data_IF_212601140693
#
_entry.id   IF_212601140693
#
_cell.length_a   1.000
_cell.length_b   1.000
_cell.length_c   1.000
_cell.angle_alpha   90.00
_cell.angle_beta   90.00
_cell.angle_gamma   90.00
#
_symmetry.space_group_name_H-M   'P 1'
#
loop_
_entity.id
_entity.type
_entity.pdbx_description
1 polymer ?
#
# COMPACT_ATOMS: atom_id res chain seq x y z
N UNK A 1 -7.38 -26.90 -5.82
CA UNK A 1 -7.80 -25.33 -5.37
C UNK A 1 -6.13 -24.68 -6.35
N UNK A 2 -4.81 -24.35 -5.06
CA UNK A 2 -4.06 -24.03 -5.47
C UNK A 2 -3.40 -24.02 -7.04
N UNK A 3 -3.90 -25.36 -7.66
CA UNK A 3 -3.58 -25.83 -8.93
C UNK A 3 -4.22 -24.69 -9.76
N UNK A 4 -5.24 -24.70 -9.61
CA UNK A 4 -6.98 -23.78 -10.37
C UNK A 4 -6.04 -22.27 -10.52
N UNK A 5 -6.05 -21.68 -8.99
CA UNK A 5 -5.65 -20.30 -8.91
C UNK A 5 -4.24 -20.20 -9.72
N UNK A 6 -2.75 -20.86 -9.76
CA UNK A 6 -2.04 -20.75 -10.48
C UNK A 6 -1.96 -20.97 -12.34
N UNK A 7 -3.23 -21.76 -12.70
CA UNK A 7 -3.27 -21.89 -14.08
C UNK A 7 -4.31 -20.87 -14.33
N UNK A 8 -4.72 -20.09 -13.70
CA UNK A 8 -5.34 -19.27 -13.92
C UNK A 8 -5.19 -17.75 -13.94
N UNK A 9 -3.74 -17.73 -13.43
CA UNK A 9 -3.26 -16.13 -12.95
C UNK A 9 -2.18 -16.42 -14.34
N UNK A 10 -1.69 -18.03 -14.84
CA UNK A 10 -1.19 -18.09 -16.16
C UNK A 10 -1.79 -17.96 -17.23
N UNK A 11 -3.05 -17.87 -17.04
CA UNK A 11 -3.72 -17.75 -18.37
C UNK A 11 -3.98 -16.20 -18.76
N UNK A 12 -4.32 -14.95 -17.24
CA UNK A 12 -4.18 -13.75 -17.35
C UNK A 12 -2.39 -13.46 -17.69
N UNK A 13 -1.64 -13.94 -16.84
CA UNK A 13 -0.47 -13.45 -17.97
C UNK A 13 -0.30 -13.67 -19.19
N UNK A 14 -0.24 -14.76 -19.30
CA UNK A 14 -0.30 -14.97 -20.74
C UNK A 14 -1.06 -14.24 -21.67
N UNK A 15 -2.46 -14.28 -21.43
CA UNK A 15 -3.18 -13.33 -22.59
C UNK A 15 -3.00 -11.59 -22.10
N UNK A 16 -2.27 -11.18 -21.49
CA UNK A 16 -1.91 -9.53 -21.10
C UNK A 16 -0.50 -9.52 -22.08
N UNK A 17 0.32 -10.67 -21.96
CA UNK A 17 1.70 -10.61 -22.70
C UNK A 17 1.41 -10.69 -23.95
N UNK A 18 0.22 -11.66 -24.64
CA UNK A 18 -0.16 -11.64 -26.28
C UNK A 18 -0.55 -10.63 -26.75
N UNK A 19 -1.67 -9.84 -25.61
CA UNK A 19 -1.98 -8.50 -26.06
C UNK A 19 -0.63 -7.42 -26.24
N UNK A 20 -0.57 -7.60 -25.42
CA UNK A 20 1.27 -6.52 -25.69
C UNK A 20 1.66 -6.67 -27.20
N UNK A 21 2.03 -7.66 -27.17
CA UNK A 21 2.81 -8.49 -28.31
C UNK A 21 2.23 -8.21 -29.79
N UNK A 22 0.65 -8.38 -29.38
CA UNK A 22 -0.14 -8.15 -30.91
C UNK A 22 -0.21 -7.01 -31.06
N UNK A 23 0.05 -5.94 -29.95
CA UNK A 23 -0.43 -4.54 -30.45
C UNK A 23 1.20 -3.62 -30.72
N UNK A 24 2.06 -4.41 -31.18
CA UNK A 24 3.37 -4.03 -31.55
C UNK A 24 4.22 -3.07 -30.82
N UNK A 25 3.80 -3.51 -29.83
CA UNK A 25 5.01 -2.71 -28.56
C UNK A 25 6.34 -2.91 -28.76
N UNK A 26 6.81 -2.07 -29.30
CA UNK A 26 8.33 -1.79 -29.59
C UNK A 26 8.87 -2.08 -28.07
N UNK A 27 8.43 -1.80 -26.56
CA UNK A 27 9.10 -2.34 -25.42
C UNK A 27 9.32 -3.68 -24.98
N UNK A 28 10.08 -4.17 -25.34
CA UNK A 28 10.73 -5.42 -24.73
C UNK A 28 10.32 -5.94 -23.68
N UNK A 29 10.31 -7.21 -23.42
CA UNK A 29 9.73 -7.82 -22.68
C UNK A 29 10.13 -7.52 -21.02
N UNK A 30 11.24 -7.20 -21.23
CA UNK A 30 12.29 -7.15 -19.99
C UNK A 30 11.86 -5.69 -19.01
N UNK A 31 11.39 -5.16 -19.87
CA UNK A 31 11.19 -3.80 -19.68
C UNK A 31 10.06 -3.78 -18.88
N UNK A 32 8.82 -5.11 -19.04
CA UNK A 32 7.72 -5.05 -18.10
C UNK A 32 8.12 -6.04 -16.68
N UNK A 33 9.32 -6.90 -16.94
CA UNK A 33 9.90 -7.64 -16.22
C UNK A 33 10.35 -7.00 -14.78
N UNK A 34 10.62 -5.31 -15.16
CA UNK A 34 11.30 -4.41 -13.90
C UNK A 34 9.95 -3.77 -13.61
N UNK A 35 8.98 -3.73 -13.75
CA UNK A 35 7.92 -3.37 -12.79
C UNK A 35 7.49 -4.24 -12.31
N UNK A 36 7.65 -6.00 -12.00
CA UNK A 36 7.58 -6.72 -11.27
C UNK A 36 7.91 -6.28 -9.32
N UNK A 37 9.55 -5.96 -9.21
CA UNK A 37 10.07 -5.98 -7.95
C UNK A 37 8.52 -4.84 -7.26
N UNK A 38 8.64 -3.63 -7.65
CA UNK A 38 7.66 -2.69 -6.64
C UNK A 38 6.54 -3.32 -6.40
N UNK A 39 5.44 -3.80 -7.62
CA UNK A 39 4.32 -4.67 -7.56
C UNK A 39 4.28 -5.74 -6.63
N UNK A 40 5.23 -6.07 -6.46
CA UNK A 40 5.20 -7.32 -5.71
C UNK A 40 6.19 -7.07 -4.24
N UNK A 41 6.88 -6.08 -4.35
CA UNK A 41 8.01 -5.83 -2.72
C UNK A 41 6.90 -5.23 -2.01
N UNK A 42 6.67 -4.18 -2.85
CA UNK A 42 6.03 -3.07 -1.89
C UNK A 42 4.73 -3.48 -1.19
N UNK A 43 3.80 -4.21 -1.77
CA UNK A 43 2.89 -4.84 -0.78
C UNK A 43 2.90 -5.81 -0.01
N UNK A 44 3.75 -6.43 -0.33
CA UNK A 44 4.57 -7.42 0.53
C UNK A 44 5.21 -7.10 1.91
N UNK A 45 5.82 -5.74 1.93
CA UNK A 45 6.39 -5.33 2.59
C UNK A 45 5.23 -4.41 4.01
N UNK A 46 4.41 -3.82 2.96
CA UNK A 46 3.31 -3.71 4.11
C UNK A 46 2.43 -4.26 4.25
N UNK A 47 1.96 -6.17 3.91
CA UNK A 47 1.39 -7.15 4.44
C UNK A 47 2.48 -7.27 5.96
N UNK A 48 3.66 -7.18 5.66
CA UNK A 48 4.67 -7.48 6.63
C UNK A 48 4.62 -6.62 7.55
N UNK A 49 4.83 -5.52 6.95
CA UNK A 49 4.67 -4.17 8.52
C UNK A 49 3.68 -4.29 9.54
N UNK A 50 2.06 -4.60 8.39
CA UNK A 50 0.45 -4.43 8.91
C UNK A 50 0.36 -5.83 9.50
N UNK A 51 -0.39 -6.72 8.46
CA UNK A 51 -1.43 -8.02 9.53
C UNK A 51 -0.13 -9.30 9.68
N UNK A 52 1.01 -9.02 8.93
CA UNK A 52 2.32 -9.91 8.66
C UNK A 52 2.19 -11.11 7.97
N UNK A 53 3.43 -11.64 8.10
CA UNK A 53 3.87 -12.71 7.19
C UNK A 53 2.15 -14.01 7.83
N UNK A 54 2.22 -14.22 8.58
CA UNK A 54 1.47 -15.64 9.32
C UNK A 54 0.01 -15.28 8.51
N UNK A 55 -0.42 -13.86 8.93
CA UNK A 55 -1.78 -13.69 7.78
C UNK A 55 -1.83 -14.28 6.19
N UNK A 56 -0.90 -14.59 5.76
CA UNK A 56 -0.82 -14.96 4.55
C UNK A 56 -1.10 -16.36 4.37
N UNK A 57 -0.43 -17.07 5.63
CA UNK A 57 -0.31 -18.21 5.65
C UNK A 57 -1.76 -18.82 6.10
N UNK A 58 -2.07 -17.97 6.85
CA UNK A 58 -3.77 -18.45 7.37
C UNK A 58 -4.88 -18.33 6.10
N UNK A 59 -4.77 -17.28 5.56
CA UNK A 59 -5.31 -17.02 4.73
C UNK A 59 -5.91 -18.75 3.80
N UNK A 60 -4.20 -18.84 2.91
CA UNK A 60 -4.04 -20.58 2.39
C UNK A 60 -4.41 -21.45 3.04
N UNK A 61 -4.34 -21.61 3.91
CA UNK A 61 -4.80 -22.60 5.69
C UNK A 61 -6.38 -22.95 5.42
N UNK A 62 -7.03 -21.41 5.94
CA UNK A 62 -8.60 -21.71 5.65
C UNK A 62 -8.95 -21.93 4.81
N UNK A 63 -8.39 -21.49 2.96
CA UNK A 63 -8.82 -21.46 1.72
C UNK A 63 -8.88 -23.42 1.75
N UNK A 64 -7.92 -24.01 2.32
CA UNK A 64 -7.36 -25.29 1.39
C UNK A 64 -8.44 -26.31 2.90
N UNK A 65 -8.47 -25.60 4.37
CA UNK A 65 -9.02 -26.77 5.21
C UNK A 65 -10.25 -26.33 5.80
N UNK A 66 -10.79 -25.33 4.98
CA UNK A 66 -12.32 -24.25 5.81
C UNK A 66 -11.74 -23.76 7.02
N UNK A 67 -12.20 -23.12 7.50
CA UNK A 67 -12.72 -22.38 9.18
C UNK A 67 -13.78 -21.96 9.30
N UNK A 68 -13.44 -20.93 10.71
CA UNK A 68 -14.90 -20.33 11.66
C UNK A 68 -15.44 -19.23 10.31
N UNK A 69 -16.32 -18.31 11.08
CA UNK A 69 -16.46 -16.92 10.84
C UNK A 69 -15.12 -16.00 11.10
N UNK A 70 -14.69 -16.41 12.46
CA UNK A 70 -13.44 -15.35 12.64
C UNK A 70 -12.16 -15.28 11.57
N UNK A 71 -11.78 -16.47 10.95
CA UNK A 71 -10.78 -16.75 10.52
C UNK A 71 -11.41 -15.94 9.13
N UNK A 72 -12.26 -16.48 8.59
CA UNK A 72 -12.87 -16.02 7.12
C UNK A 72 -12.54 -13.93 7.26
N UNK A 73 -13.19 -13.66 8.31
CA UNK A 73 -13.18 -12.41 8.69
C UNK A 73 -11.97 -11.82 9.06
N UNK A 74 -10.89 -12.17 9.68
CA UNK A 74 -9.12 -12.29 9.30
C UNK A 74 -8.72 -12.50 7.76
N UNK A 75 -9.09 -14.11 7.39
CA UNK A 75 -8.81 -13.33 5.99
C UNK A 75 -9.26 -12.43 5.08
N UNK A 76 -10.80 -12.22 5.22
CA UNK A 76 -10.94 -10.87 4.14
C UNK A 76 -10.54 -9.28 4.87
N UNK A 77 -10.12 -9.82 6.10
CA UNK A 77 -9.53 -8.14 6.32
C UNK A 77 -8.07 -8.27 6.00
N UNK A 78 -6.95 -8.94 5.77
CA UNK A 78 -5.76 -9.18 4.79
C UNK A 78 -5.93 -9.14 3.00
N UNK A 79 -6.85 -9.41 3.09
CA UNK A 79 -7.21 -9.68 1.33
C UNK A 79 -7.33 -7.98 0.90
N UNK A 80 -8.68 -7.17 2.01
CA UNK A 80 -8.81 -5.74 1.70
C UNK A 80 -7.63 -4.96 2.16
N UNK A 81 -6.62 -5.54 2.77
CA UNK A 81 -5.54 -5.20 3.23
C UNK A 81 -4.34 -5.32 1.85
N UNK A 82 -4.49 -5.97 0.93
CA UNK A 82 -3.33 -6.29 -0.21
C UNK A 82 -3.95 -5.48 -1.26
N UNK A 83 -5.34 -5.66 -1.47
CA UNK A 83 -5.35 -4.71 -2.60
C UNK A 83 -5.72 -3.02 -2.58
N UNK A 84 -5.70 -2.83 -1.12
CA UNK A 84 -5.23 -1.50 -1.29
C UNK A 84 -3.58 -1.11 -0.94
N UNK A 85 -3.32 -2.28 -0.84
CA UNK A 85 -1.35 -2.16 -1.03
C UNK A 85 -1.20 -1.86 -2.35
N UNK A 86 -1.86 -2.63 -3.20
CA UNK A 86 -1.45 -2.43 -4.70
C UNK A 86 -1.88 -1.29 -5.24
N UNK A 87 -3.38 -1.06 -4.96
CA UNK A 87 -3.53 0.96 -5.35
C UNK A 87 -2.75 1.75 -5.13
N UNK A 88 -2.29 1.55 -3.70
CA UNK A 88 -1.33 2.57 -3.20
C UNK A 88 -0.11 2.43 -3.95
N UNK A 89 0.20 1.18 -4.11
CA UNK A 89 1.32 1.06 -4.73
C UNK A 89 1.70 1.62 -6.47
N UNK A 90 0.00 1.01 -7.15
CA UNK A 90 0.45 1.34 -8.42
C UNK A 90 0.20 3.22 -8.20
N UNK A 91 -0.49 4.03 -7.37
CA UNK A 91 -0.58 5.40 -7.30
C UNK A 91 0.89 5.29 -7.12
N UNK A 92 1.72 5.10 -6.55
CA UNK A 92 2.97 5.91 -5.98
C UNK A 92 4.20 5.46 -7.19
N UNK A 93 3.85 4.61 -7.86
CA UNK A 93 4.92 4.02 -9.05
C UNK A 93 4.79 4.99 -10.05
N UNK A 94 3.58 5.41 -10.39
CA UNK A 94 2.65 5.78 -11.01
C UNK A 94 2.81 7.45 -11.35
N UNK A 95 3.18 7.94 -10.12
CA UNK A 95 4.11 9.75 -9.69
C UNK A 95 5.46 9.33 -9.79
N UNK A 96 6.31 8.22 -9.46
CA UNK A 96 7.38 7.89 -9.52
C UNK A 96 7.85 8.64 -10.70
N UNK A 97 6.97 7.47 -12.39
CA UNK A 97 7.54 7.45 -13.21
C UNK A 97 6.99 8.64 -14.22
N UNK A 98 5.81 9.47 -13.95
CA UNK A 98 5.36 10.84 -14.18
C UNK A 98 6.04 12.20 -13.58
N UNK A 99 6.89 11.59 -13.10
CA UNK A 99 7.91 13.04 -12.30
C UNK A 99 9.02 12.52 -13.19
N UNK A 100 9.66 11.60 -13.45
CA UNK A 100 10.42 11.34 -14.15
C UNK A 100 10.08 11.93 -15.75
N UNK A 101 9.11 11.34 -16.26
CA UNK A 101 8.55 11.72 -17.80
C UNK A 101 8.55 13.50 -17.37
N UNK A 102 8.04 14.25 -16.89
CA UNK A 102 7.83 15.43 -16.47
C UNK A 102 9.80 16.05 -16.83
N UNK A 103 10.37 15.86 -16.44
CA UNK A 103 12.14 15.76 -16.63
C UNK A 103 12.47 16.01 -18.08
N UNK A 104 11.86 15.12 -18.79
CA UNK A 104 12.05 14.84 -20.31
C UNK A 104 11.09 15.09 -21.28
N UNK A 105 10.22 16.44 -20.77
CA UNK A 105 9.36 16.77 -21.42
C UNK A 105 9.94 17.23 -23.21
N UNK A 106 11.21 17.93 -23.12
CA UNK A 106 11.88 18.30 -24.34
C UNK A 106 12.18 17.36 -25.52
N UNK A 107 11.78 16.06 -25.21
CA UNK A 107 12.36 15.27 -26.11
C UNK A 107 10.75 14.73 -25.99
N UNK A 108 10.19 14.93 -27.55
CA UNK A 108 8.76 14.92 -27.70
C UNK A 108 8.73 12.89 -28.07
N UNK A 109 9.53 12.50 -28.78
CA UNK A 109 9.59 11.13 -28.67
C UNK A 109 9.23 9.81 -27.84
N UNK A 110 10.41 10.44 -27.21
CA UNK A 110 9.98 10.00 -25.38
C UNK A 110 8.70 9.80 -24.51
N UNK A 111 7.71 11.42 -24.92
CA UNK A 111 6.47 11.38 -24.01
C UNK A 111 5.30 10.29 -23.96
N UNK A 112 5.41 9.86 -25.42
CA UNK A 112 4.38 8.65 -25.39
C UNK A 112 4.94 7.03 -24.60
N UNK A 113 6.12 6.85 -25.11
CA UNK A 113 6.65 5.88 -24.17
C UNK A 113 6.84 5.65 -22.38
N UNK A 114 7.01 6.99 -22.58
CA UNK A 114 7.21 7.35 -20.71
C UNK A 114 5.86 7.63 -19.62
N UNK A 115 4.89 8.11 -20.99
CA UNK A 115 3.46 8.03 -20.37
C UNK A 115 3.00 6.49 -20.34
N UNK A 116 3.07 5.79 -21.31
CA UNK A 116 2.77 4.22 -20.89
C UNK A 116 3.71 3.57 -19.81
N UNK A 117 4.85 3.89 -19.87
CA UNK A 117 5.29 3.57 -18.55
C UNK A 117 4.73 4.05 -16.91
N UNK A 118 4.19 5.26 -16.88
CA UNK A 118 3.82 5.91 -15.99
C UNK A 118 2.34 5.28 -15.85
N UNK A 119 1.42 4.59 -16.87
CA UNK A 119 0.71 3.75 -16.49
C UNK A 119 0.58 2.88 -16.35
N UNK A 120 1.63 2.18 -16.51
CA UNK A 120 1.77 0.52 -16.78
C UNK A 120 1.39 -0.07 -15.26
N UNK A 121 2.08 0.03 -14.07
CA UNK A 121 1.74 0.08 -12.68
C UNK A 121 0.18 -0.15 -11.88
N UNK A 122 -0.62 0.46 -12.80
CA UNK A 122 -1.88 0.70 -12.76
C UNK A 122 -2.62 -1.08 -13.41
N UNK A 123 -1.77 -0.67 -14.76
CA UNK A 123 -2.05 -2.42 -15.30
C UNK A 123 -2.18 -3.29 -14.59
N UNK A 124 -0.70 -3.54 -14.15
CA UNK A 124 -0.32 -4.21 -13.32
C UNK A 124 -1.12 -4.71 -12.28
N UNK A 125 -1.73 -3.50 -11.38
CA UNK A 125 -1.97 -3.65 -9.96
C UNK A 125 -3.47 -4.33 -10.75
N UNK A 126 -4.05 -4.02 -11.65
CA UNK A 126 -5.80 -4.21 -12.13
C UNK A 126 -5.37 -5.65 -12.39
N UNK A 127 -3.89 -6.40 -13.55
CA UNK A 127 -4.43 -7.68 -13.27
C UNK A 127 -3.69 -8.51 -12.17
N UNK A 128 -2.84 -8.38 -11.02
CA UNK A 128 -3.13 -9.15 -10.03
C UNK A 128 -4.11 -8.95 -9.06
N UNK A 129 -4.86 -7.72 -9.46
CA UNK A 129 -6.49 -8.06 -8.51
C UNK A 129 -7.12 -8.99 -9.07
N UNK A 130 -7.40 -8.59 -10.28
CA UNK A 130 -8.35 -10.13 -11.05
C UNK A 130 -7.91 -10.73 -11.08
N UNK A 131 -6.67 -11.65 -11.31
CA UNK A 131 -6.13 -12.92 -11.77
C UNK A 131 -5.49 -13.56 -9.84
N UNK A 132 -5.34 -12.46 -8.54
CA UNK A 132 -5.20 -13.25 -7.68
C UNK A 132 -6.13 -12.60 -6.49
N UNK A 133 -6.24 -11.53 -6.40
CA UNK A 133 -7.04 -11.18 -5.44
C UNK A 133 -8.43 -11.64 -5.49
N UNK A 134 -9.27 -11.59 -6.18
CA UNK A 134 -10.85 -11.75 -6.61
C UNK A 134 -10.98 -12.81 -6.43
N UNK A 135 -10.19 -14.10 -6.85
CA UNK A 135 -10.23 -15.31 -6.97
C UNK A 135 -9.99 -15.93 -5.23
N UNK A 136 -9.00 -15.39 -4.89
CA UNK A 136 -8.87 -15.30 -3.36
C UNK A 136 -9.74 -15.07 -2.63
N UNK A 137 -10.58 -13.81 -2.80
CA UNK A 137 -11.98 -13.82 -2.03
C UNK A 137 -12.73 -14.42 -2.00
N UNK A 138 -13.17 -14.86 -3.46
CA UNK A 138 -14.10 -15.78 -3.81
C UNK A 138 -14.00 -17.51 -2.75
N UNK A 139 -12.77 -18.06 -3.19
CA UNK A 139 -12.32 -18.58 -2.15
C UNK A 139 -12.39 -18.96 -0.99
N UNK A 140 -12.31 -17.27 -0.49
CA UNK A 140 -12.49 -17.13 1.30
C UNK A 140 -14.24 -17.14 1.19
N UNK A 141 -15.12 -16.62 0.18
CA UNK A 141 -16.52 -17.29 0.49
C UNK A 141 -16.92 -18.32 0.07
N UNK A 142 -16.13 -19.28 -0.49
CA UNK A 142 -16.70 -20.75 -0.94
C UNK A 142 -16.14 -21.58 0.09
N UNK A 143 -15.07 -21.22 1.41
CA UNK A 143 -14.88 -21.91 2.16
C UNK A 143 -15.83 -22.58 2.98
N UNK A 144 -16.04 -23.78 3.19
CA UNK A 144 -17.15 -24.00 3.78
C UNK A 144 -16.97 -24.01 5.51
N UNK A 145 -18.46 -24.04 6.52
CA UNK A 145 -18.42 -24.28 7.64
C UNK A 145 -17.41 -25.47 8.00
N UNK A 146 -16.36 -25.24 8.28
CA UNK A 146 -16.03 -26.87 9.34
C UNK A 146 -16.36 -26.56 10.92
N UNK A 147 -17.12 -27.60 11.17
CA UNK A 147 -16.96 -27.53 12.61
C UNK A 147 -16.06 -28.05 13.17
N UNK A 148 -15.95 -26.72 14.57
CA UNK A 148 -14.64 -26.34 15.00
C UNK A 148 -13.34 -27.94 15.33
N UNK A 149 -12.46 -27.96 14.32
CA UNK A 149 -11.20 -28.75 14.78
C UNK A 149 -10.86 -28.10 15.51
N UNK A 150 -9.95 -28.76 17.10
CA UNK A 150 -9.48 -28.13 17.98
C UNK A 150 -8.49 -27.03 17.88
N UNK A 151 -8.47 -25.81 18.16
CA UNK A 151 -7.94 -24.67 17.46
C UNK A 151 -6.37 -25.60 17.76
N UNK A 152 -5.27 -25.07 17.19
CA UNK A 152 -3.82 -25.34 17.40
C UNK A 152 -3.90 -23.97 18.69
N UNK A 153 -3.07 -24.69 19.35
CA UNK A 153 -2.22 -23.38 20.82
C UNK A 153 -1.75 -22.39 20.10
N UNK A 154 -2.52 -21.45 20.80
CA UNK A 154 -2.82 -20.36 20.07
C UNK A 154 -1.79 -18.84 20.66
N UNK A 155 -0.63 -19.40 19.72
CA UNK A 155 0.43 -18.53 20.09
C UNK A 155 -0.59 -17.22 19.00
N UNK A 156 -0.07 -16.41 20.26
CA UNK A 156 -0.99 -14.92 20.30
C UNK A 156 0.13 -14.08 19.24
N UNK A 157 -0.26 -13.67 18.29
CA UNK A 157 0.99 -13.01 16.86
C UNK A 157 1.34 -11.96 17.77
N UNK A 158 2.29 -11.78 18.43
CA UNK A 158 2.61 -10.36 18.86
C UNK A 158 3.12 -9.31 17.45
N UNK A 159 2.64 -8.06 17.58
CA UNK A 159 3.20 -7.10 16.78
C UNK A 159 4.64 -6.98 17.17
N UNK A 160 5.69 -6.85 16.04
CA UNK A 160 6.53 -6.33 16.59
C UNK A 160 7.17 -5.23 15.66
N UNK A 161 7.99 -3.83 16.95
CA UNK A 161 8.90 -3.32 16.08
C UNK A 161 9.48 -3.90 15.07
N UNK A 162 10.33 -4.55 15.31
CA UNK A 162 10.84 -5.50 14.39
C UNK A 162 10.21 -5.47 12.66
N UNK A 163 8.99 -6.59 12.83
CA UNK A 163 8.26 -6.63 11.68
C UNK A 163 8.05 -4.98 11.08
N UNK A 164 7.18 -4.44 11.71
CA UNK A 164 7.04 -2.93 10.97
C UNK A 164 8.34 -2.37 10.49
N UNK A 165 9.57 -2.36 11.05
CA UNK A 165 10.49 -1.45 10.29
C UNK A 165 11.20 -2.57 9.20
N UNK A 166 11.01 -3.95 9.46
CA UNK A 166 11.64 -4.54 7.92
C UNK A 166 10.57 -4.84 7.05
N UNK A 167 9.27 -4.76 7.27
CA UNK A 167 8.27 -4.21 6.25
C UNK A 167 8.32 -3.09 5.35
N UNK A 168 8.27 -2.00 6.67
CA UNK A 168 8.91 -0.70 5.58
C UNK A 168 9.87 -0.83 4.91
N UNK A 169 11.12 -2.08 5.61
CA UNK A 169 12.43 -1.37 4.55
C UNK A 169 11.89 -2.07 3.56
N UNK A 170 11.32 -3.74 3.29
CA UNK A 170 11.49 -4.18 2.12
C UNK A 170 10.25 -3.19 1.08
N UNK A 171 9.51 -2.35 1.92
CA UNK A 171 8.38 -1.54 0.88
C UNK A 171 8.98 -0.33 0.01
N UNK A 172 10.03 0.07 0.77
CA UNK A 172 10.73 1.05 0.68
C UNK A 172 11.86 0.57 -0.73
N UNK A 173 12.07 -0.18 -0.12
CA UNK A 173 13.33 -1.35 -1.40
C UNK A 173 12.33 -1.58 -2.88
N UNK A 174 11.07 -1.64 -2.54
CA UNK A 174 10.38 -1.85 -3.69
C UNK A 174 9.96 -0.79 -4.39
N UNK A 175 9.65 0.46 -3.98
CA UNK A 175 10.00 2.06 -4.50
C UNK A 175 10.98 2.30 -5.03
N UNK A 176 12.49 1.98 -4.38
CA UNK A 176 13.35 2.23 -5.34
C UNK A 176 14.14 1.52 -6.32
N UNK A 177 13.72 0.05 -6.07
CA UNK A 177 14.01 -0.95 -7.45
C UNK A 177 13.39 -0.43 -8.28
N UNK A 178 12.58 0.64 -8.60
CA UNK A 178 11.58 0.83 -9.60
C UNK A 178 12.59 2.29 -10.26
N UNK A 179 13.30 3.22 -9.87
CA UNK A 179 14.16 4.11 -10.73
C UNK A 179 15.31 4.46 -9.47
N UNK A 180 16.26 3.20 -9.40
CA UNK A 180 16.94 4.12 -8.80
C UNK A 180 18.08 5.45 -8.54
N UNK A 181 17.97 5.56 -9.92
CA UNK A 181 18.73 6.92 -10.29
C UNK A 181 17.75 7.91 -9.86
N UNK A 182 16.66 7.96 -10.07
CA UNK A 182 15.60 8.91 -9.64
C UNK A 182 16.03 9.84 -8.27
N UNK A 183 16.13 8.45 -7.16
CA UNK A 183 16.15 8.70 -6.02
C UNK A 183 17.25 8.76 -5.70
N UNK A 184 18.25 8.53 -6.10
CA UNK A 184 20.13 8.59 -6.13
C UNK A 184 20.41 10.03 -6.45
N UNK A 185 19.56 10.50 -7.65
CA UNK A 185 19.66 12.06 -7.77
C UNK A 185 18.76 13.27 -6.97
N UNK A 186 18.47 12.54 -5.56
CA UNK A 186 17.43 14.01 -4.92
C UNK A 186 16.59 14.38 -5.86
N UNK A 187 15.89 13.63 -6.85
CA UNK A 187 14.90 14.66 -7.38
C UNK A 187 13.73 14.45 -6.71
N UNK A 188 13.59 13.76 -5.81
CA UNK A 188 11.78 13.93 -4.82
C UNK A 188 12.34 14.69 -3.37
N UNK A 189 13.62 15.59 -3.23
CA UNK A 189 13.58 15.89 -1.90
C UNK A 189 13.71 17.57 -2.50
N UNK A 190 12.26 17.78 -1.76
CA UNK A 190 12.18 18.96 -1.86
C UNK A 190 11.72 19.93 -0.55
N UNK A 191 12.22 21.39 0.46
CA UNK A 191 11.81 21.74 1.47
C UNK A 191 11.11 22.19 1.81
N UNK A 192 9.88 22.49 0.89
CA UNK A 192 8.85 23.23 1.15
C UNK A 192 7.03 22.27 1.04
N UNK A 193 7.69 21.04 0.16
CA UNK A 193 7.06 19.77 0.58
C UNK A 193 7.39 19.06 1.67
N UNK A 194 8.41 19.12 2.16
CA UNK A 194 9.01 18.08 3.79
C UNK A 194 8.12 18.91 4.72
N UNK A 195 8.01 20.11 4.59
CA UNK A 195 7.70 21.09 5.71
C UNK A 195 5.73 20.70 6.07
N UNK A 196 5.26 20.65 4.83
CA UNK A 196 3.78 20.39 4.47
C UNK A 196 3.54 19.20 5.35
N UNK A 197 4.33 18.09 4.57
CA UNK A 197 4.33 16.69 4.96
C UNK A 197 4.19 16.45 6.12
N UNK A 198 5.28 16.97 7.01
CA UNK A 198 5.61 16.85 8.41
C UNK A 198 5.00 17.58 9.52
N UNK A 199 4.43 19.45 9.46
CA UNK A 199 3.98 20.07 9.76
C UNK A 199 2.14 19.85 9.91
N UNK A 200 1.36 19.35 8.90
CA UNK A 200 0.34 19.39 8.50
C UNK A 200 -0.29 18.37 9.34
N UNK A 201 0.66 17.18 9.00
CA UNK A 201 0.31 15.87 9.81
C UNK A 201 0.05 16.59 11.34
N UNK A 202 1.13 16.75 11.33
CA UNK A 202 1.73 17.11 13.35
C UNK A 202 0.56 17.93 13.77
N UNK A 203 0.49 18.84 12.98
CA UNK A 203 -0.44 20.47 13.80
C UNK A 203 -1.76 19.25 13.59
N UNK A 204 -2.32 18.32 12.40
CA UNK A 204 -3.73 17.96 12.63
C UNK A 204 -3.93 16.70 13.89
N UNK A 205 -2.82 16.00 14.26
CA UNK A 205 -2.49 15.27 15.04
C UNK A 205 -2.71 15.67 16.58
N UNK A 206 -1.72 16.95 17.06
CA UNK A 206 -1.83 17.89 18.06
C UNK A 206 -3.39 18.20 18.50
N UNK A 207 -3.74 18.83 17.18
CA UNK A 207 -5.32 19.07 17.22
C UNK A 207 -6.30 18.62 18.02
N UNK A 208 -6.31 17.09 17.17
CA UNK A 208 -7.68 16.01 17.43
C UNK A 208 -7.08 15.15 18.63
N UNK A 209 -6.22 14.40 18.75
CA UNK A 209 -5.98 13.70 19.83
C UNK A 209 -4.74 13.62 20.85
N UNK A 210 -4.33 14.27 20.59
CA UNK A 210 -3.12 14.57 21.58
C UNK A 210 -2.09 13.87 21.32
N UNK A 211 -0.72 14.07 21.83
CA UNK A 211 0.59 12.66 21.72
C UNK A 211 0.60 11.69 22.64
N UNK A 212 -0.51 11.70 23.77
CA UNK A 212 -0.75 10.81 24.35
C UNK A 212 -1.48 9.78 24.27
N UNK A 213 -2.55 9.92 22.82
CA UNK A 213 -3.21 9.02 22.31
C UNK A 213 -2.55 8.00 21.48
N UNK A 214 -1.49 8.61 20.47
CA UNK A 214 -0.60 7.51 20.13
C UNK A 214 0.25 6.56 20.90
N UNK A 215 1.29 7.68 21.83
CA UNK A 215 2.01 6.69 23.23
C UNK A 215 0.57 5.28 23.23
N UNK A 216 -0.63 5.64 23.41
CA UNK A 216 -1.66 4.86 24.13
C UNK A 216 -1.96 3.69 22.85
N UNK A 217 -2.31 3.80 21.63
CA UNK A 217 -2.39 3.19 20.61
C UNK A 217 -0.94 2.66 20.04
N UNK A 218 0.05 2.91 20.27
CA UNK A 218 1.45 1.81 20.29
C UNK A 218 1.87 0.88 21.31
N UNK A 219 1.47 1.34 22.69
CA UNK A 219 1.18 0.67 23.73
C UNK A 219 0.61 -0.78 23.19
N UNK A 220 -1.11 -0.28 23.00
CA UNK A 220 -2.21 -0.76 22.75
C UNK A 220 -1.64 -2.16 21.87
N UNK A 221 -0.92 -2.21 20.78
CA UNK A 221 -0.34 -3.01 19.11
C UNK A 221 0.58 -3.72 20.35
N UNK A 222 1.87 -3.24 21.30
CA UNK A 222 2.56 -3.97 21.87
C UNK A 222 2.20 -4.90 23.18
N UNK A 223 1.24 -4.82 23.90
CA UNK A 223 0.56 -5.38 24.55
C UNK A 223 -0.11 -6.17 24.55
N UNK A 224 0.18 -7.67 24.73
CA UNK A 224 -0.57 -8.82 24.27
C UNK A 224 -1.74 -9.21 25.33
N UNK A 225 -2.07 -7.95 26.36
CA UNK A 225 -3.32 -7.98 27.05
C UNK A 225 -4.55 -7.36 26.54
N UNK A 226 -4.27 -6.54 25.90
CA UNK A 226 -4.86 -5.05 25.52
C UNK A 226 -5.77 -5.53 25.01
N UNK A 227 -6.90 -4.31 25.98
CA UNK A 227 -8.50 -5.07 25.82
C UNK A 227 -9.33 -4.41 23.83
N UNK A 228 -10.30 -5.38 23.79
CA UNK A 228 -10.57 -5.10 22.87
C UNK A 228 -11.01 -3.46 22.45
N UNK A 229 -11.78 -2.77 23.03
CA UNK A 229 -11.49 -1.04 23.17
C UNK A 229 -10.62 -0.61 23.01
N UNK A 230 -9.19 -0.57 23.83
CA UNK A 230 -7.87 -0.25 23.22
C UNK A 230 -7.70 -0.45 21.87
N UNK A 231 -7.42 -1.38 21.58
CA UNK A 231 -7.45 -2.15 19.92
C UNK A 231 -8.23 -0.91 19.06
N UNK A 232 -9.26 -0.84 18.99
CA UNK A 232 -10.34 -0.44 18.28
C UNK A 232 -10.09 1.35 18.82
N UNK A 233 -9.69 2.36 19.84
CA UNK A 233 -9.30 3.17 19.90
C UNK A 233 -7.97 3.71 18.90
N UNK A 234 -6.69 2.79 19.26
CA UNK A 234 -5.66 2.11 18.64
C UNK A 234 -5.79 2.83 17.13
N UNK A 235 -6.83 1.71 16.13
CA UNK A 235 -7.23 1.58 15.02
C UNK A 235 -7.35 2.94 14.46
N UNK A 236 -8.56 3.52 15.14
CA UNK A 236 -9.16 5.24 14.83
C UNK A 236 -7.88 5.85 14.65
N UNK A 237 -7.16 6.21 15.68
CA UNK A 237 -5.80 6.66 16.27
C UNK A 237 -4.78 7.08 15.04
N UNK A 238 -4.99 5.53 14.19
CA UNK A 238 -3.81 5.16 12.90
C UNK A 238 -4.72 5.58 11.71
N UNK A 239 -6.68 5.36 11.63
CA UNK A 239 -6.83 5.84 10.80
C UNK A 239 -6.88 7.13 10.24
N UNK A 240 -6.97 7.94 11.88
CA UNK A 240 -6.89 9.46 11.64
C UNK A 240 -5.28 9.84 11.25
N UNK A 241 -4.33 9.12 11.50
CA UNK A 241 -3.20 9.40 10.76
C UNK A 241 -2.85 9.10 9.43
N UNK A 242 -3.64 8.09 9.10
CA UNK A 242 -3.59 8.15 7.06
C UNK A 242 -4.59 9.08 6.77
N UNK A 243 -5.08 9.85 7.41
CA UNK A 243 -6.06 10.63 7.00
C UNK A 243 -5.46 12.35 7.24
N UNK A 244 -4.42 12.63 7.99
CA UNK A 244 -3.50 13.47 7.99
C UNK A 244 -2.62 13.77 7.08
N UNK A 245 -1.78 12.49 6.85
CA UNK A 245 -1.16 12.04 5.54
C UNK A 245 -1.81 12.70 4.17
N UNK A 246 -3.23 11.58 4.08
CA UNK A 246 -4.15 12.64 2.86
C UNK A 246 -4.14 13.65 2.63
N UNK A 247 -4.31 14.47 3.71
CA UNK A 247 -4.68 16.21 3.60
C UNK A 247 -3.30 16.92 3.69
N UNK A 248 -2.38 16.48 4.05
CA UNK A 248 -1.29 17.18 3.91
C UNK A 248 -0.91 16.81 2.30
N UNK A 249 -1.28 15.88 1.29
CA UNK A 249 -0.91 15.75 -0.26
C UNK A 249 -1.73 16.58 -0.87
N UNK A 250 -2.76 16.70 -0.42
CA UNK A 250 -4.22 17.69 -1.05
C UNK A 250 -3.67 19.06 -0.93
N UNK A 251 -3.42 19.63 0.63
CA UNK A 251 -2.94 20.94 0.74
C UNK A 251 -1.80 20.95 -0.05
N UNK A 252 -0.75 20.28 -0.46
CA UNK A 252 0.38 20.61 -0.83
C UNK A 252 0.30 20.96 -2.85
N UNK A 253 -0.75 19.78 -3.10
CA UNK A 253 -1.13 20.00 -4.48
C UNK A 253 -1.90 20.85 -4.26
N UNK A 254 -2.72 21.55 -3.91
CA UNK A 254 -3.58 22.59 -4.11
C UNK A 254 -2.55 23.77 -4.63
N UNK A 255 -1.57 24.11 -2.92
CA UNK A 255 -0.96 25.02 -3.19
C UNK A 255 -0.03 25.11 -4.44
N UNK A 256 0.93 24.01 -4.76
CA UNK A 256 1.48 24.07 -5.95
C UNK A 256 1.04 24.02 -7.26
N UNK A 257 -0.66 23.76 -6.76
CA UNK A 257 -1.74 24.57 -8.31
C UNK A 257 -1.76 25.93 -8.29
N UNK A 258 -2.07 26.66 -7.14
CA UNK A 258 -2.03 27.89 -7.07
C UNK A 258 -0.98 28.92 -7.68
N UNK A 259 0.37 27.94 -7.13
CA UNK A 259 1.91 28.65 -7.63
C UNK A 259 1.52 28.25 -9.59
N UNK A 260 1.56 27.38 -9.61
CA UNK A 260 1.29 26.93 -11.30
C UNK A 260 0.65 27.98 -12.08
N UNK A 261 -0.50 28.27 -11.21
CA UNK A 261 -1.72 29.54 -12.04
C UNK A 261 -1.27 30.73 -11.78
N UNK A 262 -0.55 30.92 -10.84
CA UNK A 262 -0.29 32.69 -10.19
C UNK A 262 1.30 32.53 -11.76
N UNK A 263 2.02 31.57 -11.62
CA UNK A 263 3.22 31.91 -12.46
C UNK A 263 2.97 30.65 -13.83
N UNK A 264 2.06 30.95 -14.48
CA UNK A 264 1.87 30.28 -15.60
C UNK A 264 2.60 30.40 -16.73
N UNK A 265 2.71 31.90 -17.07
CA UNK A 265 3.50 32.89 -17.98
C UNK A 265 4.83 32.88 -17.86
N UNK A 266 5.37 32.79 -16.44
CA UNK A 266 6.82 32.29 -16.42
C UNK A 266 7.38 31.18 -16.42
N UNK A 267 7.55 30.30 -17.80
CA UNK A 267 7.88 29.16 -17.64
C UNK A 267 9.46 28.66 -17.01
N UNK A 268 9.76 29.60 -16.54
CA UNK A 268 10.71 28.81 -15.16
C UNK A 268 10.41 28.56 -13.92
N UNK A 269 8.78 29.41 -13.78
CA UNK A 269 8.48 29.17 -12.19
C UNK A 269 7.10 27.88 -12.37
N UNK A 270 7.13 27.47 -13.66
CA UNK A 270 6.35 26.14 -13.38
C UNK A 270 6.86 25.11 -13.10
N UNK A 271 7.86 24.51 -13.61
CA UNK A 271 8.61 23.30 -13.39
C UNK A 271 8.65 23.11 -11.62
N UNK A 272 9.12 24.03 -10.74
CA UNK A 272 9.04 23.76 -9.54
C UNK A 272 7.69 23.91 -8.75
N UNK A 273 6.78 24.79 -9.11
CA UNK A 273 5.26 24.34 -8.72
C UNK A 273 4.67 23.30 -9.15
N UNK A 274 4.71 22.36 -10.13
CA UNK A 274 4.41 21.18 -10.52
C UNK A 274 4.89 20.30 -9.13
N UNK A 275 6.57 20.25 -9.52
CA UNK A 275 7.46 19.50 -8.38
C UNK A 275 6.32 19.54 -7.11
N UNK A 276 5.93 20.34 -6.68
CA UNK A 276 5.66 20.82 -5.03
C UNK A 276 4.27 19.89 -5.06
N UNK A 277 3.57 19.90 -6.17
CA UNK A 277 2.37 18.73 -6.51
C UNK A 277 2.76 17.58 -6.10
N UNK A 278 3.45 16.82 -6.98
CA UNK A 278 3.93 15.67 -7.04
C UNK A 278 4.63 14.97 -5.87
N UNK A 279 6.07 16.02 -5.79
CA UNK A 279 6.69 15.36 -4.27
C UNK A 279 5.74 15.84 -3.09
N UNK A 280 4.96 16.36 -2.82
CA UNK A 280 3.80 16.42 -1.46
C UNK A 280 3.19 15.61 -1.66
N UNK A 281 2.79 15.19 -3.10
CA UNK A 281 1.81 13.70 -2.87
C UNK A 281 2.50 12.60 -2.57
N UNK A 282 3.68 12.73 -3.39
CA UNK A 282 4.35 11.25 -3.56
C UNK A 282 4.72 10.74 -1.87
N UNK A 283 5.43 11.64 -1.25
CA UNK A 283 6.15 11.12 -0.28
C UNK A 283 4.30 11.43 1.03
N UNK A 284 3.77 11.66 1.42
CA UNK A 284 2.47 11.42 1.87
C UNK A 284 1.83 10.65 1.56
N UNK A 285 1.50 9.55 0.73
CA UNK A 285 0.90 8.47 0.15
C UNK A 285 2.27 7.64 0.44
N UNK A 286 3.04 8.04 0.38
CA UNK A 286 4.37 6.75 0.86
C UNK A 286 4.10 6.84 2.78
N UNK A 287 4.25 7.99 2.99
CA UNK A 287 3.96 7.66 4.55
C UNK A 287 2.81 7.14 4.78
N UNK A 288 1.90 7.44 5.01
CA UNK A 288 0.43 6.49 4.55
C UNK A 288 1.04 5.39 4.42
N UNK A 289 1.38 4.99 3.42
CA UNK A 289 1.47 3.36 2.93
C UNK A 289 2.33 2.42 3.77
N UNK A 290 3.45 3.39 4.08
CA UNK A 290 4.57 2.33 4.92
C UNK A 290 4.49 2.61 6.09
N UNK A 291 3.51 3.65 7.15
CA UNK A 291 3.53 3.95 8.03
C UNK A 291 2.13 3.87 8.50
N UNK A 292 0.94 4.45 8.52
CA UNK A 292 -0.03 4.73 8.81
C UNK A 292 -1.16 3.47 8.62
N UNK A 293 -1.09 2.67 7.36
CA UNK A 293 -1.95 1.55 6.93
C UNK A 293 -1.31 0.39 7.60
N UNK A 294 -0.08 -0.14 7.32
CA UNK A 294 0.21 -1.16 8.56
C UNK A 294 -0.12 -1.62 9.76
N UNK A 295 -0.15 0.17 10.48
CA UNK A 295 -0.86 -0.11 12.18
C UNK A 295 -1.94 -0.14 12.36
N UNK A 296 -2.54 0.97 11.28
CA UNK A 296 -4.08 0.47 10.87
C UNK A 296 -4.78 -1.46 11.03
N UNK A 297 -3.73 -1.80 9.98
CA UNK A 297 -4.36 -3.01 9.55
C UNK A 297 -3.93 -4.21 10.66
N UNK A 298 -2.96 -3.89 11.25
CA UNK A 298 -2.50 -4.80 13.05
C UNK A 298 -3.27 -4.33 13.83
N UNK A 299 -3.82 -3.36 14.06
CA UNK A 299 -4.65 -3.11 15.13
C UNK A 299 -6.37 -3.40 14.84
N UNK A 300 -6.69 -3.41 13.56
CA UNK A 300 -7.87 -3.78 13.43
C UNK A 300 -7.69 -5.47 12.66
N UNK A 301 -6.69 -6.23 12.58
CA UNK A 301 -6.26 -7.73 12.87
C UNK A 301 -6.60 -8.08 14.39
N UNK A 302 -5.95 -7.49 15.28
CA UNK A 302 -5.46 -7.71 16.11
C UNK A 302 -7.01 -7.48 17.09
N UNK A 303 -7.61 -7.00 16.72
CA UNK A 303 -9.32 -6.50 17.61
C UNK A 303 -10.07 -7.68 17.36
N UNK A 304 -9.85 -8.09 15.73
CA UNK A 304 -10.76 -9.34 15.37
C UNK A 304 -10.54 -11.04 15.80
N UNK A 305 -9.08 -10.56 16.06
CA UNK A 305 -8.58 -11.87 16.75
C UNK A 305 -9.48 -12.12 18.27
N UNK A 306 -9.54 -10.91 18.77
CA UNK A 306 -9.72 -11.18 20.31
C UNK A 306 -11.29 -11.02 20.29
N UNK A 307 -12.04 -10.34 19.29
CA UNK A 307 -13.53 -10.13 19.46
C UNK A 307 -14.43 -11.52 19.24
N UNK A 308 -13.30 -12.45 18.42
CA UNK A 308 -14.01 -13.31 17.76
C UNK A 308 -13.70 -14.62 19.22
N UNK A 309 -12.69 -14.36 19.71
CA UNK A 309 -12.79 -15.00 20.93
C UNK A 309 -14.14 -14.65 21.91
N UNK A 310 -14.24 -13.89 22.17
CA UNK A 310 -15.38 -13.27 23.03
C UNK A 310 -16.81 -13.69 22.93
N UNK A 311 -17.17 -14.47 21.79
CA UNK A 311 -18.42 -14.77 21.04
C UNK A 311 -18.43 -16.60 21.35
N UNK A 312 -17.48 -16.45 22.12
CA UNK A 312 -17.29 -18.03 22.13
C UNK A 312 -17.35 -18.99 23.75
N UNK A 313 -16.89 -17.68 24.45
CA UNK A 313 -16.70 -17.87 25.70
C UNK A 313 -18.37 -17.41 26.65
#
# INVERSE_FOLDING_TARGET
MILKLILGSIVVAAAVIGAIIANGAEVGVFAYLALLPPMLLMPLGMLTAGPGFKAIGELFFLIRFGGGERDRNLARATLRFFDKSLAMTAILCFIVHFTAMLKNLADKDAIWPNLAWALAPSLFALVIHVAVSLPLTHAVEASGTVESSPAPAETKPSFTTLRLFGGMAVALAGIVSFSPASFASWLFVDLSSFLIIIFIPLGMLLAATGSASFKRAWASLNDPEASLESLRKARLAYRYLALSFRSAAMVGAGMGFVLMVKDFLERTRVGPSVALIVISALWSLLLMSVVALPLEAAAERRSLEIGGAAFHS
#
